data_IF_633871257874
#
_entry.id   IF_633871257874
#
_cell.length_a   1.000
_cell.length_b   1.000
_cell.length_c   1.000
_cell.angle_alpha   90.00
_cell.angle_beta   90.00
_cell.angle_gamma   90.00
#
_symmetry.space_group_name_H-M   'P 1'
#
loop_
_entity.id
_entity.type
_entity.pdbx_description
1 polymer ?
#
# COMPACT_ATOMS: atom_id res chain seq x y z
N UNK A 1 6.00 -9.75 -4.11
CA UNK A 1 5.77 -8.98 -4.82
C UNK A 1 4.16 -8.52 -5.14
N UNK A 2 3.55 -8.32 -3.70
CA UNK A 2 2.27 -7.67 -3.19
C UNK A 2 1.76 -6.07 -3.98
N UNK A 3 2.82 -5.30 -3.46
CA UNK A 3 2.70 -3.92 -4.04
C UNK A 3 2.48 -3.64 -5.34
N UNK A 4 3.20 -4.55 -6.21
CA UNK A 4 2.18 -4.75 -7.32
C UNK A 4 1.34 -5.37 -7.92
N UNK A 5 0.55 -6.39 -7.29
CA UNK A 5 -0.46 -6.60 -7.43
C UNK A 5 -1.64 -6.18 -7.03
N UNK A 6 -1.41 -5.28 -5.95
CA UNK A 6 -2.47 -3.98 -5.10
C UNK A 6 -3.34 -3.37 -6.07
N UNK A 7 -2.55 -2.89 -7.45
CA UNK A 7 -3.22 -1.91 -8.01
C UNK A 7 -4.60 -3.16 -8.83
N UNK A 8 -4.48 -3.75 -9.32
CA UNK A 8 -5.15 -4.80 -10.45
C UNK A 8 -6.06 -5.20 -9.02
N UNK A 9 -5.97 -6.08 -7.61
CA UNK A 9 -7.02 -6.59 -6.95
C UNK A 9 -7.60 -5.38 -6.25
N UNK A 10 -7.31 -4.04 -6.31
CA UNK A 10 -7.97 -3.21 -5.02
C UNK A 10 -7.86 -1.47 -5.49
N UNK A 11 -7.31 -1.78 -6.69
CA UNK A 11 -6.66 -0.33 -7.39
C UNK A 11 -6.13 0.64 -6.49
N UNK A 12 -5.58 0.40 -5.62
CA UNK A 12 -4.85 1.30 -4.88
C UNK A 12 -3.41 1.02 -4.87
N UNK A 13 -2.33 2.00 -4.61
CA UNK A 13 -0.64 1.62 -4.65
C UNK A 13 0.12 1.66 -3.51
N UNK A 14 0.44 1.31 -3.27
CA UNK A 14 1.63 0.70 -2.18
C UNK A 14 3.33 0.88 -2.15
N UNK A 15 3.72 1.60 -1.79
CA UNK A 15 5.77 1.60 -1.91
C UNK A 15 6.11 0.23 -1.32
N UNK A 16 7.04 -0.81 -1.64
CA UNK A 16 7.81 -1.14 -0.38
C UNK A 16 8.39 -0.56 0.46
N UNK A 17 8.52 -0.79 1.66
CA UNK A 17 9.18 0.01 2.66
C UNK A 17 11.07 -0.46 2.31
N UNK A 18 10.82 -1.76 1.83
CA UNK A 18 12.48 -2.64 1.85
C UNK A 18 13.30 -2.08 0.55
N UNK A 19 12.80 -0.75 -0.31
CA UNK A 19 13.67 0.01 -0.92
C UNK A 19 14.24 1.37 -0.27
N UNK A 20 14.19 1.63 1.25
CA UNK A 20 14.69 2.45 2.16
C UNK A 20 15.22 1.62 3.14
N UNK A 21 15.67 0.33 3.14
CA UNK A 21 16.42 0.22 4.50
C UNK A 21 17.53 -0.63 3.70
N UNK A 22 18.76 -0.31 4.44
CA UNK A 22 20.09 -1.04 3.83
C UNK A 22 19.85 -3.00 4.07
N UNK A 23 19.50 -3.12 5.22
CA UNK A 23 19.10 -4.59 5.43
C UNK A 23 17.47 -4.72 4.61
N UNK A 24 16.85 -5.09 3.21
CA UNK A 24 15.74 -5.48 2.84
C UNK A 24 15.29 -6.79 3.40
N UNK A 25 15.38 -7.40 4.37
CA UNK A 25 14.83 -8.18 4.82
C UNK A 25 14.14 -7.59 6.10
N UNK A 26 14.67 -6.41 6.89
CA UNK A 26 13.86 -5.62 7.51
C UNK A 26 12.72 -4.91 7.06
N UNK A 27 12.73 -4.61 6.45
CA UNK A 27 11.55 -3.91 5.61
C UNK A 27 10.61 -4.75 4.63
N UNK A 28 10.84 -6.00 4.41
CA UNK A 28 10.53 -7.26 4.03
C UNK A 28 8.57 -7.03 3.62
N UNK A 29 8.04 -6.59 5.27
CA UNK A 29 6.54 -6.89 5.43
C UNK A 29 6.32 -5.62 5.69
N UNK A 30 6.34 -4.56 5.51
CA UNK A 30 6.08 -3.36 5.57
C UNK A 30 6.22 -2.42 4.31
N UNK A 31 4.66 -1.72 4.39
CA UNK A 31 4.39 -0.69 2.89
C UNK A 31 4.64 0.41 3.61
N UNK A 32 4.75 1.17 2.76
CA UNK A 32 4.05 2.89 2.44
C UNK A 32 3.42 3.27 1.51
N UNK A 33 2.01 4.25 2.64
CA UNK A 33 1.28 5.28 1.85
C UNK A 33 1.40 6.05 1.92
N UNK A 34 0.97 7.46 0.91
CA UNK A 34 1.20 8.97 1.10
C UNK A 34 -0.68 9.13 0.88
N UNK A 35 -0.44 10.18 2.22
CA UNK A 35 -2.20 10.71 2.52
C UNK A 35 -1.88 12.22 1.95
N UNK A 36 -0.87 12.81 1.50
CA UNK A 36 -1.27 14.11 0.70
C UNK A 36 -2.18 13.68 -0.66
N UNK A 37 -3.66 13.67 -0.35
CA UNK A 37 -4.62 13.40 -1.51
C UNK A 37 -5.24 14.33 -1.11
N UNK A 38 -6.52 14.15 -1.62
CA UNK A 38 -8.13 14.90 -0.86
C UNK A 38 -8.57 14.00 -0.04
N UNK A 39 -9.40 14.32 0.70
CA UNK A 39 -10.14 12.83 2.09
C UNK A 39 -10.32 12.31 1.18
N UNK A 40 -11.60 12.44 0.43
CA UNK A 40 -12.21 11.55 -0.59
C UNK A 40 -11.83 10.65 -0.87
N UNK A 41 -10.22 10.43 -1.49
CA UNK A 41 -9.56 9.70 -2.41
C UNK A 41 -8.81 8.76 -0.99
N UNK A 42 -8.45 9.57 0.15
CA UNK A 42 -8.15 8.55 1.07
C UNK A 42 -9.00 8.01 1.61
N UNK A 43 -10.22 8.18 1.92
CA UNK A 43 -11.78 7.33 2.02
C UNK A 43 -11.90 6.09 1.24
N UNK A 44 -11.47 6.42 -0.10
CA UNK A 44 -12.42 5.29 -0.65
C UNK A 44 -10.77 4.28 -1.21
N UNK A 45 -9.68 4.58 -0.95
CA UNK A 45 -8.65 3.85 -0.90
C UNK A 45 -8.51 3.08 0.49
N UNK A 46 -8.96 3.51 1.58
CA UNK A 46 -9.64 2.81 2.91
C UNK A 46 -10.45 1.49 3.04
N UNK A 47 -11.60 1.79 2.06
CA UNK A 47 -13.14 1.21 1.89
C UNK A 47 -12.69 0.00 0.91
N UNK A 48 -11.79 0.49 0.12
CA UNK A 48 -11.21 -0.78 -1.18
C UNK A 48 -10.17 -1.57 -0.58
N UNK A 49 -9.55 -1.40 0.41
CA UNK A 49 -8.70 -2.12 1.21
C UNK A 49 -9.11 -2.82 2.10
N UNK A 50 -9.70 -2.47 3.03
CA UNK A 50 -10.80 -2.92 4.03
C UNK A 50 -11.49 -3.81 3.42
N UNK A 51 -11.72 -3.91 2.09
CA UNK A 51 -12.76 -5.02 1.38
C UNK A 51 -11.63 -6.57 0.97
N UNK A 52 -10.43 -6.31 1.12
CA UNK A 52 -9.21 -7.70 0.89
C UNK A 52 -9.08 -8.07 2.28
N UNK A 53 -9.28 -7.44 2.91
CA UNK A 53 -8.96 -8.40 4.43
C UNK A 53 -9.91 -9.19 5.30
N UNK A 54 -10.95 -9.45 4.47
CA UNK A 54 -12.40 -10.94 4.42
C UNK A 54 -12.33 -11.71 4.01
#
# INVERSE_FOLDING_TARGET
AWCRELPERAGVVAIPTAAFYDDADAGRTLVRFAFCKRPEVIDEAVQRLSALGG
#
